data_IF_269565703414
#
_entry.id   IF_269565703414
#
_cell.length_a   1.000
_cell.length_b   1.000
_cell.length_c   1.000
_cell.angle_alpha   90.00
_cell.angle_beta   90.00
_cell.angle_gamma   90.00
#
_symmetry.space_group_name_H-M   'P 1'
#
loop_
_entity.id
_entity.type
_entity.pdbx_description
1 polymer ?
#
# COMPACT_ATOMS: atom_id res chain seq x y z
N UNK A 1 0.42 1.18 7.24
CA UNK A 1 1.14 1.11 7.11
C UNK A 1 0.77 0.53 5.58
N UNK A 2 0.79 0.65 4.35
CA UNK A 2 0.99 0.27 3.16
C UNK A 2 1.87 -0.50 2.56
N UNK A 3 1.79 -1.56 1.98
CA UNK A 3 2.75 -2.14 0.68
C UNK A 3 2.54 -2.11 -0.51
N UNK A 4 3.20 -1.63 -1.63
CA UNK A 4 3.29 -1.60 -2.53
C UNK A 4 3.97 -3.05 -3.11
N UNK A 5 2.97 -3.70 -4.09
CA UNK A 5 3.85 -4.63 -4.71
C UNK A 5 3.46 -4.46 -6.02
N UNK A 6 4.35 -4.44 -6.74
CA UNK A 6 4.53 -3.99 -8.29
C UNK A 6 4.85 -5.20 -9.13
N UNK A 7 4.63 -5.31 -10.10
CA UNK A 7 4.69 -6.33 -11.09
C UNK A 7 4.71 -6.19 -12.35
N UNK A 8 5.71 -6.01 -13.19
CA UNK A 8 5.42 -5.38 -14.44
C UNK A 8 5.06 -4.08 -14.33
N UNK A 9 4.58 -3.18 -15.15
CA UNK A 9 3.85 -2.09 -14.91
C UNK A 9 2.50 -1.86 -14.24
N UNK A 10 2.82 -2.80 -12.84
CA UNK A 10 1.04 -2.75 -12.11
C UNK A 10 1.46 -3.15 -10.72
N UNK A 11 0.31 -2.53 -10.29
CA UNK A 11 0.23 -2.26 -8.80
C UNK A 11 -0.86 -3.27 -8.26
N UNK A 12 -0.30 -3.57 -7.03
CA UNK A 12 -1.41 -4.80 -6.27
C UNK A 12 -2.32 -3.98 -5.54
N UNK A 13 -4.20 -3.58 -6.00
CA UNK A 13 -4.84 -3.07 -5.03
C UNK A 13 -5.54 -4.19 -4.43
N UNK A 14 -6.46 -3.99 -3.50
CA UNK A 14 -7.46 -4.24 -2.75
C UNK A 14 -8.66 -3.20 -2.76
N UNK A 15 -9.73 -3.52 -2.54
CA UNK A 15 -11.39 -2.99 -2.88
C UNK A 15 -11.47 -2.93 -1.54
N UNK A 16 -11.54 -1.89 -0.35
CA UNK A 16 -12.48 -1.44 0.52
C UNK A 16 -13.50 -1.72 0.74
N UNK A 17 -14.10 -2.92 1.78
CA UNK A 17 -15.49 -3.10 1.88
C UNK A 17 -16.48 -1.98 2.39
N UNK A 18 -15.61 -0.80 3.14
CA UNK A 18 -16.62 -0.29 3.75
C UNK A 18 -16.29 1.62 2.73
N UNK A 19 -15.91 1.64 1.99
CA UNK A 19 -16.02 2.56 0.98
C UNK A 19 -16.23 2.22 -0.58
N UNK A 20 -15.73 1.10 -0.80
CA UNK A 20 -16.00 0.49 -2.01
C UNK A 20 -14.62 1.25 -2.93
N UNK A 21 -13.92 2.03 -2.12
CA UNK A 21 -12.61 2.38 -3.03
C UNK A 21 -11.52 1.84 -3.25
N UNK A 22 -10.21 1.03 -4.08
CA UNK A 22 -9.25 0.58 -3.59
C UNK A 22 -8.24 1.35 -3.23
N UNK A 23 -7.07 0.57 -2.83
CA UNK A 23 -6.26 1.35 -2.12
C UNK A 23 -5.01 0.30 -2.17
N UNK A 24 -4.08 0.67 -1.64
CA UNK A 24 -2.51 -0.46 -1.62
C UNK A 24 -3.05 -1.27 -0.22
N UNK A 25 -2.62 -2.47 -0.26
CA UNK A 25 -2.64 -3.45 1.27
C UNK A 25 -2.00 -3.22 2.00
N UNK A 26 -2.75 -2.93 3.82
CA UNK A 26 -2.15 -2.38 4.79
C UNK A 26 -3.12 -2.14 6.04
N UNK A 27 -2.63 -1.52 6.81
CA UNK A 27 -3.35 -0.96 8.28
C UNK A 27 -2.37 -0.31 9.12
N UNK A 28 -3.56 -0.02 10.37
CA UNK A 28 -3.00 0.30 11.70
C UNK A 28 -1.67 -0.35 11.95
N UNK A 29 -0.71 -0.21 12.43
CA UNK A 29 0.21 -0.91 13.49
C UNK A 29 -0.10 -0.99 14.64
N UNK A 30 -0.26 -2.41 14.85
CA UNK A 30 -0.31 -3.12 16.25
C UNK A 30 0.78 -2.64 17.16
N UNK A 31 0.57 -2.64 18.71
CA UNK A 31 1.40 -2.65 19.58
C UNK A 31 2.16 -3.72 19.14
N UNK A 32 3.70 -3.04 19.66
CA UNK A 32 4.41 -4.68 19.45
C UNK A 32 5.08 -5.20 18.30
N UNK A 33 4.40 -4.87 16.84
CA UNK A 33 4.31 -5.07 15.42
C UNK A 33 5.46 -4.88 15.13
N UNK A 34 6.83 -5.40 14.42
CA UNK A 34 7.65 -4.42 13.88
C UNK A 34 7.13 -4.34 12.36
N UNK A 35 7.74 -3.10 11.59
CA UNK A 35 6.77 -2.76 10.80
C UNK A 35 6.91 -3.84 9.34
N UNK A 36 8.23 -3.98 9.19
CA UNK A 36 7.81 -4.85 8.18
C UNK A 36 7.68 -6.40 8.40
N UNK A 37 7.46 -6.76 9.69
CA UNK A 37 6.47 -8.14 9.89
C UNK A 37 4.66 -7.91 9.61
N UNK A 38 4.73 -6.64 10.02
CA UNK A 38 3.30 -6.15 10.17
C UNK A 38 2.61 -5.99 7.93
N UNK A 39 3.65 -5.66 7.47
CA UNK A 39 3.34 -5.31 6.33
C UNK A 39 2.84 -6.57 5.62
N UNK A 40 3.45 -7.64 5.73
CA UNK A 40 3.83 -8.82 5.47
C UNK A 40 2.92 -9.41 6.00
N UNK A 41 2.14 -9.54 7.35
CA UNK A 41 1.05 -9.90 7.45
C UNK A 41 -0.34 -9.27 6.66
N UNK A 42 -0.46 -7.99 6.69
CA UNK A 42 -1.37 -7.28 5.76
C UNK A 42 -1.59 -7.70 4.79
N UNK A 43 -0.68 -7.66 3.84
CA UNK A 43 -0.69 -7.87 2.50
C UNK A 43 -1.25 -9.06 2.49
N UNK A 44 -0.65 -10.29 3.17
CA UNK A 44 -1.19 -11.84 3.28
C UNK A 44 -2.75 -11.90 3.21
N UNK A 45 -2.99 -11.19 4.66
CA UNK A 45 -4.55 -11.13 5.45
C UNK A 45 -5.35 -10.54 4.09
N UNK A 46 -4.95 -9.41 3.22
CA UNK A 46 -5.98 -9.07 2.34
C UNK A 46 -5.89 -8.98 1.29
N UNK A 47 -4.79 -9.68 0.62
CA UNK A 47 -4.58 -9.98 -0.09
C UNK A 47 -4.22 -11.47 -0.69
N UNK A 48 -3.83 -12.00 0.05
CA UNK A 48 -3.61 -13.64 -0.86
C UNK A 48 -2.29 -13.82 -0.87
N UNK A 49 -1.39 -12.69 -1.65
CA UNK A 49 0.32 -13.17 -1.76
C UNK A 49 1.13 -12.84 -0.70
N UNK A 50 1.88 -13.58 -0.76
CA UNK A 50 3.23 -13.67 0.36
C UNK A 50 4.15 -12.13 -0.61
N UNK A 51 4.99 -11.93 0.36
CA UNK A 51 5.88 -10.40 -0.16
C UNK A 51 6.79 -10.30 1.16
N UNK A 52 8.18 -10.06 0.58
CA UNK A 52 9.21 -9.54 1.30
C UNK A 52 9.44 -7.63 1.64
N UNK A 53 9.23 -7.22 1.84
CA UNK A 53 10.10 -5.72 2.30
C UNK A 53 11.17 -5.71 1.84
N UNK A 54 11.19 -4.86 0.62
CA UNK A 54 12.71 -4.47 0.35
C UNK A 54 13.29 -3.15 0.54
N UNK A 55 12.53 -2.04 0.72
CA UNK A 55 12.62 -0.58 0.80
C UNK A 55 11.63 0.03 1.67
N UNK A 56 11.70 0.64 2.20
CA UNK A 56 10.70 1.61 3.30
C UNK A 56 10.55 2.88 2.33
N UNK A 57 9.82 3.25 1.10
CA UNK A 57 10.22 4.22 0.35
C UNK A 57 9.55 5.22 0.54
N UNK A 58 8.56 5.47 1.45
CA UNK A 58 8.17 6.79 2.00
C UNK A 58 7.89 7.11 3.41
N UNK A 59 7.64 7.87 4.19
CA UNK A 59 7.25 8.08 5.35
C UNK A 59 6.13 9.44 5.79
N UNK A 60 5.24 9.40 5.19
CA UNK A 60 4.03 10.72 4.92
C UNK A 60 3.67 11.29 6.31
N UNK A 61 3.34 12.24 6.74
CA UNK A 61 2.48 12.73 7.25
C UNK A 61 1.11 12.87 6.70
N UNK A 62 -0.07 12.15 7.66
CA UNK A 62 -1.00 12.57 6.08
C UNK A 62 -1.68 13.79 6.38
N UNK A 63 -1.43 14.55 6.65
CA UNK A 63 -2.11 16.05 7.04
C UNK A 63 -1.36 17.09 5.88
N UNK A 64 0.26 16.07 5.04
CA UNK A 64 0.39 16.73 4.30
C UNK A 64 0.49 16.71 2.93
N UNK A 65 -1.00 15.49 2.94
CA UNK A 65 -1.61 14.93 1.35
C UNK A 65 -2.54 15.26 1.45
N UNK A 66 -3.11 15.04 0.35
CA UNK A 66 -4.59 15.63 -0.33
C UNK A 66 -6.00 14.40 0.40
N UNK A 67 -5.45 13.50 1.65
CA UNK A 67 -6.45 12.76 2.18
C UNK A 67 -7.54 13.33 3.25
N UNK A 68 -9.12 13.06 3.26
CA UNK A 68 -10.24 13.67 4.15
C UNK A 68 -9.24 13.82 5.27
N UNK A 69 -10.25 14.65 6.23
CA UNK A 69 -9.41 14.91 7.31
C UNK A 69 -9.77 13.70 8.76
N UNK A 70 -9.08 13.02 9.88
CA UNK A 70 -9.79 12.37 10.42
C UNK A 70 -9.05 12.87 11.98
N UNK A 71 -9.73 12.43 12.60
CA UNK A 71 -9.46 13.06 14.14
C UNK A 71 -7.77 12.80 14.55
N UNK A 72 -7.66 11.45 14.36
CA UNK A 72 -6.26 11.12 14.55
C UNK A 72 -5.34 11.83 13.79
N UNK A 73 -4.27 11.90 14.27
CA UNK A 73 -2.70 12.39 13.32
C UNK A 73 -1.93 11.09 12.96
N UNK A 74 -1.44 10.72 11.78
CA UNK A 74 -0.95 9.57 11.31
C UNK A 74 -0.47 9.79 10.75
N UNK A 75 0.75 8.99 10.18
CA UNK A 75 2.55 8.86 9.55
C UNK A 75 2.18 7.77 8.98
N UNK A 76 1.91 7.75 7.83
CA UNK A 76 1.96 6.78 6.64
C UNK A 76 3.13 6.19 6.47
N UNK A 77 3.27 4.80 6.34
CA UNK A 77 4.81 4.44 6.16
C UNK A 77 4.14 3.34 4.40
N UNK A 78 5.05 3.55 3.80
CA UNK A 78 4.82 3.13 2.62
C UNK A 78 6.21 1.94 2.02
N UNK A 79 5.99 0.84 2.07
CA UNK A 79 6.80 -0.24 1.96
C UNK A 79 7.01 -0.74 0.60
N UNK A 80 7.85 -0.75 -0.22
CA UNK A 80 8.16 -1.67 -1.56
C UNK A 80 8.43 -2.84 -1.33
N UNK A 81 7.43 -3.54 -2.10
CA UNK A 81 7.42 -5.48 -1.35
C UNK A 81 8.19 -6.36 -2.91
N UNK A 82 8.96 -7.13 -2.34
CA UNK A 82 8.62 -8.08 -3.62
C UNK A 82 7.62 -9.02 -3.48
N UNK A 83 6.90 -9.73 -4.51
CA UNK A 83 6.20 -10.60 -5.05
C UNK A 83 7.12 -12.20 -4.57
N UNK A 84 6.31 -12.77 -3.87
CA UNK A 84 7.24 -13.73 -3.39
C UNK A 84 6.36 -15.31 -4.33
N UNK A 85 5.02 -15.03 -3.89
CA UNK A 85 4.27 -16.20 -3.92
C UNK A 85 2.90 -15.86 -4.09
N UNK A 86 2.19 -16.96 -3.35
CA UNK A 86 0.98 -17.12 -3.16
C UNK A 86 -0.41 -16.81 -4.08
N UNK A 87 -1.48 -16.58 -4.02
CA UNK A 87 -2.51 -16.05 -5.00
C UNK A 87 -3.66 -15.45 -4.42
N UNK A 88 -4.40 -14.38 -5.80
CA UNK A 88 -5.34 -13.50 -4.99
C UNK A 88 -6.55 -14.11 -4.21
N UNK A 89 -6.36 -13.88 -3.10
CA UNK A 89 -7.72 -14.17 -2.17
C UNK A 89 -8.41 -13.33 -1.17
N UNK A 90 -9.46 -13.19 -2.04
CA UNK A 90 -10.00 -11.92 -1.34
C UNK A 90 -10.30 -12.02 0.41
N UNK A 91 -10.61 -11.19 1.37
CA UNK A 91 -10.93 -11.03 2.76
C UNK A 91 -12.42 -10.37 2.48
N UNK A 92 -13.36 -10.73 3.88
CA UNK A 92 -14.41 -10.10 4.08
C UNK A 92 -14.43 -8.30 3.88
N UNK A 93 -13.26 -7.91 4.42
CA UNK A 93 -12.93 -6.25 4.55
C UNK A 93 -12.35 -5.63 2.96
N UNK A 94 -11.35 -6.71 2.32
CA UNK A 94 -11.56 -6.37 1.18
C UNK A 94 -11.77 -7.62 0.00
N UNK A 95 -12.85 -7.23 -0.03
CA UNK A 95 -13.55 -8.38 -1.32
C UNK A 95 -12.87 -8.67 -2.65
N UNK A 96 -12.33 -7.49 -2.61
CA UNK A 96 -11.63 -7.73 -4.37
C UNK A 96 -10.40 -7.06 -4.16
N UNK A 97 -9.36 -7.98 -4.92
CA UNK A 97 -8.02 -8.15 -4.97
C UNK A 97 -7.38 -7.96 -6.74
N UNK A 98 -6.62 -7.36 -7.06
CA UNK A 98 -6.09 -7.22 -8.07
C UNK A 98 -5.16 -6.20 -8.33
N UNK A 99 -4.07 -6.84 -9.70
CA UNK A 99 -3.16 -5.61 -10.19
C UNK A 99 -3.54 -4.99 -11.31
N UNK A 100 -3.54 -3.50 -11.45
CA UNK A 100 -4.05 -2.25 -12.39
C UNK A 100 -2.79 -1.91 -12.80
N UNK A 101 -2.65 -1.86 -14.04
CA UNK A 101 -1.71 -1.20 -14.82
C UNK A 101 -1.45 0.88 -14.18
N UNK A 102 -0.15 1.23 -13.68
CA UNK A 102 -0.67 2.76 -13.33
C UNK A 102 -0.81 3.67 -13.80
N UNK A 103 -0.91 3.42 -14.98
CA UNK A 103 -1.46 4.24 -15.91
C UNK A 103 -3.37 4.48 -16.14
N UNK A 104 -3.81 3.65 -15.48
CA UNK A 104 -5.17 3.26 -15.80
C UNK A 104 -5.62 2.17 -14.27
N UNK A 105 -5.72 3.38 -13.04
CA UNK A 105 -5.86 2.74 -11.67
C UNK A 105 -7.21 3.03 -11.52
N UNK A 106 -7.74 1.91 -10.57
CA UNK A 106 -9.75 2.18 -10.43
C UNK A 106 -9.86 3.79 -9.59
N UNK A 107 -10.96 3.39 -9.33
CA UNK A 107 -11.50 4.56 -8.15
C UNK A 107 -10.97 4.25 -6.91
N UNK A 108 -10.25 5.52 -6.12
CA UNK A 108 -9.42 5.56 -5.20
C UNK A 108 -10.04 5.45 -3.86
N UNK A 109 -9.63 4.53 -2.88
CA UNK A 109 -9.94 4.76 -1.57
C UNK A 109 -8.99 6.30 -0.76
N UNK A 110 -9.68 7.15 -1.07
CA UNK A 110 -8.39 8.61 -0.92
C UNK A 110 -8.31 8.85 0.53
N UNK A 111 -9.08 8.32 1.31
CA UNK A 111 -8.58 8.21 3.14
C UNK A 111 -7.62 7.35 3.21
N UNK A 112 -6.94 6.27 2.37
CA UNK A 112 -6.29 5.59 2.54
C UNK A 112 -4.60 5.87 1.16
N UNK A 113 -5.27 6.15 0.18
CA UNK A 113 -3.98 6.49 -0.41
C UNK A 113 -4.26 7.30 -1.61
N UNK A 114 -3.80 7.95 -2.24
CA UNK A 114 -3.83 8.98 -3.19
C UNK A 114 -2.70 8.31 -4.81
N UNK A 115 -3.14 8.86 -5.96
CA UNK A 115 -2.43 8.79 -7.32
C UNK A 115 -1.17 8.91 -7.17
N UNK A 116 -0.72 9.78 -6.46
CA UNK A 116 0.42 10.78 -6.37
C UNK A 116 1.50 9.97 -5.48
N UNK A 117 0.82 9.01 -4.08
CA UNK A 117 1.74 7.65 -3.28
C UNK A 117 1.78 6.63 -4.14
N UNK A 118 0.96 6.32 -5.34
CA UNK A 118 1.37 5.23 -5.81
C UNK A 118 2.09 5.44 -7.21
N UNK A 119 1.84 6.67 -7.36
CA UNK A 119 3.28 6.85 -8.87
C UNK A 119 4.41 7.23 -8.07
N UNK A 120 4.47 7.54 -6.79
CA UNK A 120 5.84 7.91 -5.88
C UNK A 120 6.51 6.58 -5.59
N UNK A 121 6.02 5.46 -5.55
CA UNK A 121 6.23 3.82 -5.28
C UNK A 121 6.86 3.44 -6.63
N UNK A 122 6.18 3.63 -7.72
CA UNK A 122 6.92 2.92 -8.92
C UNK A 122 8.11 4.01 -9.43
N UNK A 123 8.16 5.23 -8.99
CA UNK A 123 9.09 6.12 -9.30
C UNK A 123 10.23 5.48 -8.28
N UNK A 124 10.34 5.06 -7.03
CA UNK A 124 10.86 4.53 -6.12
C UNK A 124 11.38 3.15 -7.17
N UNK A 125 10.68 2.33 -7.34
CA UNK A 125 10.99 0.71 -7.49
C UNK A 125 12.21 1.47 -9.07
N UNK A 126 11.61 2.15 -10.11
CA UNK A 126 13.12 2.56 -11.13
C UNK A 126 13.85 2.99 -10.73
N UNK A 127 13.85 3.92 -9.29
CA UNK A 127 15.30 4.47 -8.71
C UNK A 127 15.63 3.80 -7.91
N UNK A 128 16.29 2.80 -7.49
CA UNK A 128 16.69 2.04 -6.36
C UNK A 128 17.04 2.53 -5.47
N UNK A 129 18.20 3.40 -5.88
CA UNK A 129 19.03 4.68 -5.24
C UNK A 129 18.68 5.85 -4.46
N UNK A 130 17.28 6.17 -4.39
CA UNK A 130 16.70 7.17 -4.12
C UNK A 130 16.50 6.78 -2.27
N UNK A 131 17.22 7.63 -1.71
CA UNK A 131 16.60 7.15 -0.18
C UNK A 131 15.04 7.35 -0.02
N UNK A 132 14.64 7.22 1.24
CA UNK A 132 13.32 7.14 1.66
C UNK A 132 12.84 8.70 2.06
N UNK A 133 11.67 9.01 0.99
CA UNK A 133 11.18 10.40 1.13
C UNK A 133 10.47 10.32 2.04
N UNK A 134 10.59 11.41 2.96
CA UNK A 134 9.72 11.91 3.92
C UNK A 134 9.25 13.10 4.16
N UNK A 135 8.04 13.29 4.80
CA UNK A 135 7.76 14.95 4.73
C UNK A 135 8.60 15.84 5.68
#
# INVERSE_FOLDING_TARGET
MRGAVLRDDQVLLVRERDDGGWTLPGGWADVGDTPSAMVVREVKEESGYDVAPRKLAALFDRRKHPHPPIASHAYKLFFLCDLMGGEAAPSFETPEVGFFPRNRLPGLSTSRVTEYQIEHMFEHAAHPEWPTTFD
#
